data_IF_743158798800
#
_entry.id   IF_743158798800
#
_cell.length_a   1.000
_cell.length_b   1.000
_cell.length_c   1.000
_cell.angle_alpha   90.00
_cell.angle_beta   90.00
_cell.angle_gamma   90.00
#
_symmetry.space_group_name_H-M   'P 1'
#
loop_
_entity.id
_entity.type
_entity.pdbx_description
1 polymer ?
#
# COMPACT_ATOMS: atom_id res chain seq x y z
N UNK A 1 5.05 -1.82 -6.13
CA UNK A 1 3.88 -1.32 -7.32
C UNK A 1 3.92 -1.08 -8.28
N UNK A 2 3.78 -0.94 -9.40
CA UNK A 2 3.43 -0.36 -10.54
C UNK A 2 2.80 0.02 -11.00
N UNK A 3 2.07 1.20 -11.61
CA UNK A 3 1.02 1.78 -12.26
C UNK A 3 1.26 2.61 -13.10
N UNK A 4 1.27 2.44 -14.90
CA UNK A 4 1.33 3.62 -15.74
C UNK A 4 0.18 4.63 -16.35
N UNK A 5 0.60 5.73 -16.66
CA UNK A 5 -0.54 6.51 -17.15
C UNK A 5 -0.23 6.65 -18.80
N UNK A 6 -0.51 6.99 -19.62
CA UNK A 6 -0.22 6.96 -20.90
C UNK A 6 -0.31 8.58 -21.14
N UNK A 7 -0.29 9.56 -20.37
CA UNK A 7 -0.58 11.05 -20.53
C UNK A 7 0.84 11.40 -19.64
N UNK A 8 1.54 12.45 -20.65
CA UNK A 8 2.25 13.19 -20.37
C UNK A 8 2.58 14.49 -19.32
N UNK A 9 3.34 14.84 -18.51
CA UNK A 9 3.23 15.76 -17.27
C UNK A 9 2.03 15.73 -16.12
N UNK A 10 1.50 16.79 -15.85
CA UNK A 10 1.03 16.64 -14.38
C UNK A 10 -0.65 15.33 -14.52
N UNK A 11 -0.67 14.91 -15.45
CA UNK A 11 -1.90 14.00 -15.83
C UNK A 11 -0.96 12.80 -15.82
N UNK A 12 -0.06 12.49 -16.36
CA UNK A 12 0.40 11.46 -16.01
C UNK A 12 0.90 10.68 -15.02
N UNK A 13 0.85 11.46 -13.56
CA UNK A 13 1.19 11.48 -12.01
C UNK A 13 0.49 9.90 -11.63
N UNK A 14 0.86 9.37 -11.26
CA UNK A 14 0.30 8.48 -10.29
C UNK A 14 0.27 8.54 -9.14
N UNK A 15 -0.94 8.38 -8.07
CA UNK A 15 -0.55 8.05 -6.65
C UNK A 15 -1.63 7.07 -6.14
N UNK A 16 -0.43 6.39 -5.30
CA UNK A 16 -0.62 5.00 -4.33
C UNK A 16 -1.99 5.19 -3.32
N UNK A 17 -3.28 4.67 -3.40
CA UNK A 17 -3.41 4.45 -2.03
C UNK A 17 -3.98 3.04 -1.14
N UNK A 18 -4.25 2.80 -0.42
CA UNK A 18 -4.95 1.42 0.14
C UNK A 18 -6.33 1.97 0.16
N UNK A 19 -7.16 1.01 -0.63
CA UNK A 19 -8.46 1.13 -0.74
C UNK A 19 -9.29 0.94 0.62
N UNK A 20 -9.29 -0.80 0.62
CA UNK A 20 -9.45 -1.14 2.38
C UNK A 20 -8.57 -1.21 3.54
N UNK A 21 -8.07 -0.58 4.35
CA UNK A 21 -7.47 -0.73 5.69
C UNK A 21 -8.02 -0.91 7.17
N UNK A 22 -8.04 -2.50 7.40
CA UNK A 22 -7.87 -2.40 8.91
C UNK A 22 -7.70 -1.49 9.81
N UNK A 23 -8.27 -1.01 10.99
CA UNK A 23 -7.21 -0.41 12.15
C UNK A 23 -6.11 -1.03 12.19
N UNK A 24 -5.54 -2.48 12.53
CA UNK A 24 -4.55 -3.11 12.39
C UNK A 24 -3.73 -2.95 11.06
N UNK A 25 -3.93 -3.02 10.02
CA UNK A 25 -3.46 -3.04 9.04
C UNK A 25 -3.31 -1.38 8.54
N UNK A 26 -3.44 -0.18 9.27
CA UNK A 26 -3.08 0.87 9.34
C UNK A 26 -1.73 1.26 10.62
N UNK A 27 -1.45 -0.02 11.34
CA UNK A 27 -0.70 0.17 12.11
C UNK A 27 0.76 -0.85 11.84
N UNK A 28 0.34 -1.60 11.35
CA UNK A 28 0.97 -2.68 10.73
C UNK A 28 1.57 -2.07 8.62
N UNK A 29 1.41 -1.64 7.85
CA UNK A 29 1.84 -1.33 6.65
C UNK A 29 1.77 0.09 6.29
N UNK A 30 2.62 0.61 5.49
CA UNK A 30 2.88 2.10 5.06
C UNK A 30 2.74 1.57 3.92
N UNK A 31 2.43 2.01 3.09
CA UNK A 31 2.32 2.82 1.45
C UNK A 31 2.91 4.00 0.94
N UNK A 32 4.06 3.83 0.24
CA UNK A 32 4.34 5.43 -0.01
C UNK A 32 3.41 5.84 -1.28
N UNK A 33 2.89 6.68 -1.64
CA UNK A 33 1.87 7.31 -2.27
C UNK A 33 2.71 7.64 -3.72
N UNK A 34 3.88 8.35 -4.18
CA UNK A 34 4.49 8.32 -5.21
C UNK A 34 5.36 6.99 -5.56
N UNK A 35 5.74 5.85 -5.10
CA UNK A 35 6.47 4.97 -5.56
C UNK A 35 5.53 3.72 -5.71
N UNK A 36 4.28 3.85 -4.78
CA UNK A 36 3.79 2.37 -4.65
C UNK A 36 4.53 1.45 -3.58
N UNK A 37 5.34 1.83 -2.79
CA UNK A 37 6.43 1.10 -2.10
C UNK A 37 5.38 0.59 -0.75
N UNK A 38 5.28 -0.61 -0.45
CA UNK A 38 4.45 -1.08 0.70
C UNK A 38 5.63 -1.74 1.28
N UNK A 39 5.61 -1.06 2.86
CA UNK A 39 6.34 -1.79 3.85
C UNK A 39 5.59 -1.81 5.37
N UNK A 40 6.45 -2.50 6.21
CA UNK A 40 5.98 -3.32 7.49
C UNK A 40 6.57 -2.19 8.64
N UNK A 41 5.69 -1.29 8.92
CA UNK A 41 5.63 -0.55 10.73
C UNK A 41 6.06 -1.43 11.54
N UNK A 42 5.62 -3.12 12.03
CA UNK A 42 5.76 -3.78 12.49
C UNK A 42 6.17 -5.05 12.22
N UNK A 43 6.66 -6.21 13.13
CA UNK A 43 7.16 -7.29 12.55
C UNK A 43 5.59 -7.89 12.59
N UNK A 44 5.42 -9.04 11.50
CA UNK A 44 4.76 -10.04 11.29
C UNK A 44 4.66 -10.82 12.56
N UNK A 45 4.01 -11.63 13.00
CA UNK A 45 3.82 -12.42 13.84
C UNK A 45 2.98 -13.77 13.69
N UNK A 46 3.34 -14.65 13.51
CA UNK A 46 2.08 -16.00 13.12
C UNK A 46 0.76 -15.96 13.92
N UNK A 47 1.01 -15.40 15.22
CA UNK A 47 -0.05 -15.49 16.39
C UNK A 47 -1.16 -14.64 16.01
N UNK A 48 -0.15 -13.79 15.26
CA UNK A 48 -1.52 -12.35 15.15
C UNK A 48 -3.01 -13.22 13.84
N UNK A 49 -1.94 -13.97 13.13
CA UNK A 49 -3.17 -14.32 11.95
C UNK A 49 -2.06 -14.76 10.62
N UNK A 50 -2.92 -15.68 10.26
CA UNK A 50 -2.56 -17.04 9.07
C UNK A 50 -2.15 -15.97 8.19
N UNK A 51 -2.44 -14.93 7.27
CA UNK A 51 -2.83 -14.16 6.01
C UNK A 51 -3.33 -12.71 6.08
N UNK A 52 -3.10 -11.75 5.64
CA UNK A 52 -3.51 -10.17 5.58
C UNK A 52 -3.30 -10.17 3.88
N UNK A 53 -4.66 -9.51 4.08
CA UNK A 53 -5.22 -9.14 2.54
C UNK A 53 -5.34 -7.27 2.49
N UNK A 54 -4.81 -6.63 1.50
CA UNK A 54 -4.53 -5.44 0.78
C UNK A 54 -4.83 -5.50 -0.01
N UNK A 55 -6.11 -3.88 -0.65
CA UNK A 55 -5.92 -3.60 -1.68
C UNK A 55 -6.26 -2.19 -1.59
N UNK A 56 -4.69 -1.92 -3.17
CA UNK A 56 -4.27 -0.51 -3.25
C UNK A 56 -4.63 -0.25 -4.68
#
# INVERSE_FOLDING_TARGET
LTASDADEGMNGQVMYSFQTLSTKGSQMYKLDHDTGTITLLQSLDFESGDSYELEV
#
